data_IF_376185499691
#
_entry.id   IF_376185499691
#
_cell.length_a   1.000
_cell.length_b   1.000
_cell.length_c   1.000
_cell.angle_alpha   90.00
_cell.angle_beta   90.00
_cell.angle_gamma   90.00
#
_symmetry.space_group_name_H-M   'P 1'
#
loop_
_entity.id
_entity.type
_entity.pdbx_description
1 polymer ?
#
# COMPACT_ATOMS: atom_id res chain seq x y z
N UNK A 1 -10.13 17.45 -6.47
CA UNK A 1 -10.73 16.63 -5.41
C UNK A 1 -10.55 16.59 -4.43
N UNK A 2 -9.48 17.65 -3.50
CA UNK A 2 -9.78 17.81 -2.01
C UNK A 2 -9.67 19.61 -1.85
N UNK A 3 -10.07 19.64 -0.54
CA UNK A 3 -9.92 21.21 -0.49
C UNK A 3 -8.37 21.42 -0.14
N UNK A 4 -8.20 23.00 -0.97
CA UNK A 4 -6.58 23.08 0.01
C UNK A 4 -6.69 23.22 1.69
N UNK A 5 -5.44 22.92 1.45
CA UNK A 5 -5.23 23.08 3.18
C UNK A 5 -5.97 22.01 4.20
N UNK A 6 -6.68 21.13 3.74
CA UNK A 6 -7.04 19.72 4.07
C UNK A 6 -6.40 19.08 5.01
N UNK A 7 -5.00 19.16 4.83
CA UNK A 7 -3.99 18.29 5.94
C UNK A 7 -3.65 19.05 6.97
N UNK A 8 -4.41 20.95 6.75
CA UNK A 8 -3.65 21.56 7.84
C UNK A 8 -3.60 21.10 9.12
N UNK A 9 -2.49 21.86 9.90
CA UNK A 9 -2.26 20.94 11.46
C UNK A 9 -2.14 19.88 11.28
N UNK A 10 -1.73 18.63 10.62
CA UNK A 10 -1.28 17.33 10.22
C UNK A 10 0.12 17.27 10.38
N UNK A 11 0.58 16.45 11.11
CA UNK A 11 2.22 16.18 11.44
C UNK A 11 1.94 14.44 11.04
N UNK A 12 2.50 13.92 9.79
CA UNK A 12 2.83 12.66 9.43
C UNK A 12 4.05 12.49 8.70
N UNK A 13 4.16 11.01 9.74
CA UNK A 13 5.76 10.53 9.34
C UNK A 13 5.73 9.44 8.25
N UNK A 14 6.42 9.28 7.47
CA UNK A 14 6.31 8.49 6.05
C UNK A 14 7.35 7.77 6.30
N UNK A 15 7.47 6.56 6.67
CA UNK A 15 8.35 5.38 6.57
C UNK A 15 8.43 5.43 5.08
N UNK A 16 10.45 5.29 4.70
CA UNK A 16 10.40 5.45 2.90
C UNK A 16 10.16 6.26 2.12
N UNK A 17 9.84 7.34 2.65
CA UNK A 17 9.42 8.47 2.41
C UNK A 17 10.44 9.20 1.47
N UNK A 18 11.85 9.20 1.16
CA UNK A 18 12.56 9.66 0.45
C UNK A 18 12.58 8.64 -1.20
N UNK A 19 11.42 7.83 -1.64
CA UNK A 19 11.22 7.88 -2.98
C UNK A 19 10.11 7.10 -3.53
N UNK A 20 9.99 6.49 -4.70
CA UNK A 20 8.62 5.85 -5.17
C UNK A 20 7.49 6.21 -4.85
N UNK A 21 6.82 4.85 -4.21
CA UNK A 21 5.22 5.49 -3.51
C UNK A 21 5.23 6.30 -2.39
N UNK A 22 5.68 5.79 -1.21
CA UNK A 22 6.18 6.88 -0.16
C UNK A 22 6.30 8.82 -0.03
N UNK A 23 7.49 8.68 -1.53
CA UNK A 23 7.74 9.99 -1.53
C UNK A 23 6.33 10.71 -2.61
N UNK A 24 5.73 9.74 -3.31
CA UNK A 24 4.41 10.45 -3.74
C UNK A 24 3.35 10.80 -3.45
N UNK A 25 3.13 10.08 -2.18
CA UNK A 25 1.97 9.98 -1.13
C UNK A 25 2.61 11.40 -0.07
N UNK A 26 3.72 11.12 0.59
CA UNK A 26 4.69 12.65 1.73
C UNK A 26 3.78 13.93 0.49
N UNK A 27 4.12 13.70 -1.08
CA UNK A 27 4.14 14.99 -1.47
C UNK A 27 2.82 15.54 -1.45
N UNK A 28 1.83 14.77 -2.02
CA UNK A 28 0.26 15.17 -1.55
C UNK A 28 -0.03 15.53 -0.46
N UNK A 29 0.40 14.69 0.55
CA UNK A 29 0.21 15.32 2.06
C UNK A 29 0.73 16.92 2.25
N UNK A 30 2.14 17.58 2.08
CA UNK A 30 2.63 18.61 2.03
C UNK A 30 1.60 19.60 0.80
N UNK A 31 1.27 19.00 -0.09
CA UNK A 31 0.91 20.04 -0.76
C UNK A 31 -0.73 20.59 -0.36
N UNK A 32 -1.17 19.38 0.28
CA UNK A 32 -2.24 19.85 1.50
C UNK A 32 -2.35 20.52 3.02
N UNK A 33 -1.22 20.80 3.05
CA UNK A 33 -0.58 21.61 4.24
C UNK A 33 -0.36 20.96 5.57
N UNK A 34 -0.02 19.56 5.20
CA UNK A 34 0.69 18.85 6.13
C UNK A 34 2.20 19.06 6.34
N UNK A 35 2.53 18.89 7.62
CA UNK A 35 4.08 19.02 8.25
C UNK A 35 4.51 17.56 8.20
N UNK A 36 5.43 17.23 7.32
CA UNK A 36 5.80 16.03 7.04
C UNK A 36 7.41 15.80 7.74
N UNK A 37 7.29 14.58 8.23
CA UNK A 37 8.51 13.70 8.56
C UNK A 37 8.75 12.30 7.52
N UNK A 38 9.54 12.72 7.09
CA UNK A 38 10.32 11.26 5.99
C UNK A 38 11.60 10.35 6.91
N UNK A 39 11.46 9.30 6.53
CA UNK A 39 12.39 8.20 7.32
C UNK A 39 12.99 7.15 6.47
N UNK A 40 13.84 6.89 6.55
CA UNK A 40 14.59 5.72 6.15
C UNK A 40 16.43 5.66 5.79
N UNK A 41 17.13 4.52 5.57
CA UNK A 41 18.24 4.66 5.90
C UNK A 41 19.46 5.23 5.20
N UNK A 42 19.11 6.06 3.89
CA UNK A 42 19.86 6.65 2.83
C UNK A 42 19.55 8.18 3.45
N UNK A 43 20.50 8.52 4.26
CA UNK A 43 19.87 10.39 4.89
C UNK A 43 20.00 11.20 3.57
N UNK A 44 20.89 10.95 2.72
CA UNK A 44 21.21 11.74 1.47
C UNK A 44 20.12 12.31 0.56
N UNK A 45 19.24 10.67 0.48
CA UNK A 45 18.16 10.94 -0.32
C UNK A 45 17.21 11.52 0.29
N UNK A 46 17.07 11.34 1.72
CA UNK A 46 15.95 12.12 2.49
C UNK A 46 15.92 13.46 2.19
N UNK A 47 17.48 13.97 2.16
CA UNK A 47 17.47 15.29 2.40
C UNK A 47 16.91 15.92 1.07
N UNK A 48 17.84 15.14 -0.30
CA UNK A 48 17.99 15.93 -0.97
C UNK A 48 16.04 15.73 -1.67
N UNK A 49 15.54 14.76 -1.37
CA UNK A 49 13.88 14.81 -1.28
C UNK A 49 12.97 15.37 -0.58
N UNK A 50 13.77 15.84 0.67
CA UNK A 50 12.97 17.28 1.51
C UNK A 50 13.32 18.62 0.83
N UNK A 51 14.43 18.72 0.43
CA UNK A 51 14.78 20.02 0.10
C UNK A 51 13.81 20.28 -1.80
N UNK A 52 13.77 18.78 -2.27
CA UNK A 52 12.84 18.96 -3.32
C UNK A 52 11.60 19.50 -3.09
N UNK A 53 10.81 18.42 -2.08
CA UNK A 53 9.37 19.05 -2.20
C UNK A 53 9.22 20.39 -1.29
N UNK A 54 10.02 20.93 -0.27
CA UNK A 54 10.00 22.45 0.03
C UNK A 54 10.07 23.05 -0.80
N UNK A 55 11.38 23.17 -1.99
CA UNK A 55 11.62 24.13 -3.45
C UNK A 55 10.18 23.86 -3.94
N UNK A 56 9.74 22.87 -4.32
CA UNK A 56 8.24 22.66 -5.54
C UNK A 56 7.13 22.90 -4.55
N UNK A 57 6.40 22.73 -4.11
CA UNK A 57 5.32 22.98 -3.42
C UNK A 57 5.63 23.65 -1.40
N UNK A 58 6.39 24.08 -1.13
CA UNK A 58 6.70 25.02 0.07
C UNK A 58 6.24 24.02 1.31
N UNK A 59 5.98 25.03 2.60
CA UNK A 59 5.81 23.57 3.71
C UNK A 59 7.10 23.26 4.59
N UNK A 60 6.76 22.54 5.10
CA UNK A 60 7.89 21.69 6.08
C UNK A 60 7.89 20.36 5.40
N UNK A 61 8.91 19.69 5.67
CA UNK A 61 9.48 18.59 5.40
C UNK A 61 11.37 17.76 6.20
N UNK A 62 11.12 17.07 7.30
CA UNK A 62 12.15 17.07 7.80
C UNK A 62 12.44 15.56 7.00
N UNK A 63 13.79 15.16 7.32
CA UNK A 63 14.56 13.88 7.26
C UNK A 63 15.27 13.86 8.26
N UNK A 64 15.18 12.31 8.88
CA UNK A 64 15.45 11.61 9.96
C UNK A 64 15.79 10.40 8.89
N UNK A 65 17.31 9.81 9.73
CA UNK A 65 18.08 8.78 9.04
C UNK A 65 17.52 7.65 10.03
N UNK A 66 16.60 6.38 9.82
CA UNK A 66 16.35 5.68 10.80
C UNK A 66 15.92 3.99 10.13
N UNK A 67 17.02 3.19 10.64
CA UNK A 67 16.80 1.34 10.38
C UNK A 67 15.42 1.29 11.14
N UNK A 68 14.18 1.17 10.54
CA UNK A 68 12.87 0.45 11.17
C UNK A 68 13.16 -1.05 11.48
N UNK A 69 14.07 -1.76 11.56
CA UNK A 69 14.20 -2.92 11.85
C UNK A 69 14.66 -2.70 13.42
N UNK A 70 15.05 -1.75 13.72
CA UNK A 70 16.30 -1.22 15.00
C UNK A 70 15.23 -0.65 15.86
N UNK A 71 14.68 -1.08 17.26
CA UNK A 71 13.42 -0.61 18.19
C UNK A 71 13.89 0.78 18.22
N UNK A 72 15.72 0.63 19.08
CA UNK A 72 15.94 1.62 19.60
C UNK A 72 16.19 3.23 18.61
N UNK A 73 16.34 2.75 17.46
CA UNK A 73 16.63 3.88 16.35
C UNK A 73 15.33 4.70 16.35
N UNK A 74 13.90 4.06 16.11
CA UNK A 74 12.63 3.96 16.16
C UNK A 74 12.41 5.09 17.04
N UNK A 75 12.65 4.69 18.61
CA UNK A 75 12.20 5.67 19.81
C UNK A 75 12.60 6.76 19.69
N UNK A 76 14.49 6.57 19.22
CA UNK A 76 14.86 8.24 19.44
C UNK A 76 14.62 8.73 18.12
N UNK A 77 14.00 8.53 17.01
CA UNK A 77 13.38 9.33 16.17
C UNK A 77 12.13 9.78 16.29
N UNK A 78 11.57 9.33 17.31
CA UNK A 78 10.30 9.61 17.73
C UNK A 78 10.16 10.54 18.78
N UNK A 79 11.17 10.23 19.71
CA UNK A 79 11.52 11.46 20.71
C UNK A 79 11.77 12.51 20.22
N UNK A 80 12.91 12.32 19.18
CA UNK A 80 12.73 13.89 18.40
C UNK A 80 11.65 14.50 17.91
N UNK A 81 10.72 13.84 16.97
CA UNK A 81 9.56 14.19 16.30
C UNK A 81 8.88 14.96 17.49
N UNK A 82 8.55 14.12 18.96
CA UNK A 82 7.84 14.46 19.58
C UNK A 82 8.62 16.13 20.15
N UNK A 83 9.76 16.07 20.39
CA UNK A 83 10.01 17.55 21.27
C UNK A 83 9.46 18.57 20.57
N UNK A 84 9.30 18.35 19.33
CA UNK A 84 8.38 19.63 18.20
C UNK A 84 6.72 19.33 18.36
N UNK A 85 6.18 18.46 18.80
CA UNK A 85 5.04 18.29 19.03
C UNK A 85 4.53 16.93 18.39
N UNK A 86 3.66 16.00 19.21
CA UNK A 86 2.91 14.86 18.74
C UNK A 86 2.65 14.82 16.76
N UNK A 87 2.91 13.79 16.55
CA UNK A 87 2.18 12.94 15.19
C UNK A 87 0.58 13.04 15.19
N UNK A 88 0.31 13.03 13.88
CA UNK A 88 -1.78 12.63 13.73
C UNK A 88 -1.31 12.00 12.89
N UNK A 89 -0.54 11.32 12.18
CA UNK A 89 -0.63 10.42 10.93
C UNK A 89 0.78 9.56 10.77
N UNK A 90 0.41 8.24 11.00
CA UNK A 90 1.78 7.79 10.18
C UNK A 90 1.39 6.85 9.02
N UNK A 91 2.50 6.76 8.17
CA UNK A 91 2.33 5.98 6.52
C UNK A 91 3.51 4.80 6.64
N UNK A 92 3.18 3.60 7.04
CA UNK A 92 3.88 2.48 6.90
C UNK A 92 4.18 2.25 5.39
N UNK A 93 4.97 2.67 4.88
CA UNK A 93 5.48 2.56 3.62
C UNK A 93 6.94 1.61 3.50
N UNK A 94 7.47 1.53 4.29
CA UNK A 94 8.95 1.12 3.85
C UNK A 94 9.00 -0.28 4.06
N UNK A 95 9.79 -1.22 2.57
CA UNK A 95 9.60 -2.24 2.46
C UNK A 95 11.31 -2.44 1.10
N UNK A 96 10.96 -3.78 1.98
CA UNK A 96 12.17 -4.61 0.76
C UNK A 96 11.39 -5.63 0.00
N UNK A 97 11.56 -6.54 -1.28
CA UNK A 97 10.85 -7.28 -2.03
C UNK A 97 12.00 -7.64 -2.94
N UNK A 98 12.29 -9.15 -3.27
CA UNK A 98 13.03 -9.47 -4.74
C UNK A 98 12.15 -10.23 -5.16
N UNK A 99 12.32 -10.93 -6.46
CA UNK A 99 12.29 -12.78 -6.70
C UNK A 99 12.58 -13.74 -6.54
N UNK A 100 12.78 -14.55 -5.78
CA UNK A 100 13.18 -16.24 -5.81
C UNK A 100 12.27 -16.98 -6.16
N UNK A 101 12.85 -18.21 -6.59
CA UNK A 101 12.28 -19.70 -6.33
C UNK A 101 12.20 -20.07 -4.39
N UNK A 102 11.14 -20.64 -3.68
CA UNK A 102 11.05 -20.74 -2.56
C UNK A 102 12.32 -21.35 -2.14
N UNK A 103 12.31 -22.68 -2.93
CA UNK A 103 13.30 -23.97 -2.35
C UNK A 103 14.92 -23.22 -2.55
N UNK A 104 15.03 -21.87 -3.24
CA UNK A 104 16.44 -21.35 -3.39
C UNK A 104 16.71 -20.32 -1.90
N UNK A 105 15.15 -19.85 -1.27
CA UNK A 105 15.76 -18.91 -0.37
C UNK A 105 16.40 -19.37 0.78
N UNK A 106 17.74 -18.54 0.98
CA UNK A 106 18.44 -18.56 2.40
C UNK A 106 17.16 -18.40 3.43
N UNK A 107 17.70 -18.76 4.90
CA UNK A 107 16.68 -18.07 5.79
C UNK A 107 17.30 -16.65 6.26
N UNK A 108 18.62 -16.27 5.70
CA UNK A 108 19.19 -14.98 5.79
C UNK A 108 18.09 -14.11 4.85
N UNK A 109 17.93 -14.31 4.00
CA UNK A 109 16.86 -14.03 2.80
C UNK A 109 15.53 -13.44 3.25
N UNK A 110 14.98 -14.59 3.83
CA UNK A 110 13.63 -14.57 4.11
C UNK A 110 13.68 -13.14 5.46
N UNK A 111 14.56 -13.35 6.64
CA UNK A 111 15.00 -12.19 7.74
C UNK A 111 15.24 -11.38 7.01
N UNK A 112 15.52 -11.24 6.07
CA UNK A 112 16.05 -9.46 5.78
C UNK A 112 14.69 -9.04 5.16
N UNK A 113 14.01 -9.47 4.43
CA UNK A 113 12.27 -9.03 4.02
C UNK A 113 11.70 -8.98 5.55
N UNK A 114 11.13 -9.52 5.93
CA UNK A 114 10.70 -10.02 7.19
C UNK A 114 10.96 -9.09 8.28
N UNK A 115 12.04 -8.41 8.57
CA UNK A 115 12.51 -7.79 9.87
C UNK A 115 11.91 -6.17 8.77
N UNK A 116 12.43 -6.26 7.48
CA UNK A 116 11.65 -4.43 6.91
C UNK A 116 10.18 -4.23 7.10
N UNK A 117 9.72 -5.16 6.83
CA UNK A 117 8.25 -4.91 6.10
C UNK A 117 7.09 -5.98 7.23
N UNK A 118 7.45 -6.63 8.14
CA UNK A 118 6.49 -7.23 9.11
C UNK A 118 6.99 -6.40 10.50
N UNK A 119 8.58 -7.25 11.02
CA UNK A 119 8.62 -6.22 12.50
C UNK A 119 8.83 -4.70 12.43
N UNK A 120 9.76 -4.17 11.25
CA UNK A 120 9.76 -2.66 11.03
C UNK A 120 8.39 -2.09 11.52
N UNK A 121 7.48 -2.13 10.63
CA UNK A 121 6.16 -2.08 10.56
C UNK A 121 5.52 -2.23 11.55
N UNK A 122 5.45 -3.10 12.37
CA UNK A 122 5.24 -3.12 13.93
C UNK A 122 5.96 -2.37 14.76
N UNK A 123 6.90 -2.38 14.51
CA UNK A 123 8.10 -1.31 15.98
C UNK A 123 7.34 0.17 15.35
N UNK A 124 7.68 0.54 14.51
CA UNK A 124 6.90 2.20 14.20
C UNK A 124 5.49 2.02 14.66
N UNK A 125 4.79 1.18 14.25
CA UNK A 125 3.30 1.33 14.94
C UNK A 125 2.98 1.24 16.54
N UNK A 126 3.54 0.10 16.71
CA UNK A 126 3.56 0.31 18.66
C UNK A 126 4.42 2.07 18.90
N UNK A 127 5.46 2.07 18.70
CA UNK A 127 6.28 3.36 19.33
C UNK A 127 5.26 4.27 19.13
N UNK A 128 4.50 4.69 18.00
CA UNK A 128 3.63 5.98 17.81
C UNK A 128 2.25 5.64 18.97
N UNK A 129 1.76 4.12 18.54
CA UNK A 129 0.70 4.24 18.96
C UNK A 129 0.66 4.26 20.71
N UNK A 130 1.93 3.77 21.50
CA UNK A 130 1.85 3.88 22.61
C UNK A 130 1.76 5.93 23.38
N UNK A 131 2.59 6.18 22.54
CA UNK A 131 2.52 7.91 22.55
C UNK A 131 0.76 8.31 22.92
N UNK A 132 0.29 8.11 21.29
CA UNK A 132 -0.84 8.58 21.34
C UNK A 132 -1.40 8.11 22.63
N UNK A 133 -2.02 6.92 22.90
CA UNK A 133 -2.39 5.91 24.03
C UNK A 133 -1.97 6.80 25.00
N UNK A 134 -0.75 6.95 25.83
CA UNK A 134 -0.75 7.49 27.21
C UNK A 134 -0.49 9.08 27.05
N UNK A 135 -0.90 9.45 26.15
CA UNK A 135 -1.37 10.90 25.90
C UNK A 135 -2.87 11.49 25.44
N UNK A 136 -3.72 10.23 25.14
CA UNK A 136 -5.24 10.93 25.29
C UNK A 136 -4.86 10.98 23.45
N UNK A 137 -4.22 11.10 22.57
CA UNK A 137 -3.89 11.70 21.61
C UNK A 137 -4.95 10.37 20.35
N UNK A 138 -5.63 11.70 19.62
CA UNK A 138 -6.13 10.52 18.32
C UNK A 138 -5.15 10.51 16.74
N UNK A 139 -5.45 9.33 16.47
CA UNK A 139 -4.05 9.46 15.19
C UNK A 139 -4.74 8.81 13.99
N UNK A 140 -4.07 8.50 13.03
CA UNK A 140 -4.03 7.52 11.61
C UNK A 140 -3.30 6.94 11.12
N UNK A 141 -3.47 5.97 11.13
CA UNK A 141 -2.18 5.10 10.28
C UNK A 141 -2.82 4.36 9.22
N UNK A 142 -1.25 4.42 7.99
CA UNK A 142 -2.04 3.72 6.95
C UNK A 142 -0.70 2.88 6.77
N UNK A 143 -0.96 1.44 6.38
CA UNK A 143 -0.11 0.17 5.91
C UNK A 143 -0.14 0.09 4.47
N UNK A 144 1.00 0.09 3.82
CA UNK A 144 1.03 -0.07 2.23
C UNK A 144 1.14 -1.47 2.21
N UNK A 145 0.31 -2.48 1.87
CA UNK A 145 0.20 -3.52 1.63
C UNK A 145 0.72 -3.90 0.18
N UNK A 146 -0.02 -5.33 -0.37
CA UNK A 146 -0.36 -5.35 -1.86
C UNK A 146 -1.20 -6.82 -1.75
N UNK A 147 -1.41 -6.42 -3.27
CA UNK A 147 -3.33 -7.32 -3.41
C UNK A 147 -3.17 -8.81 -3.05
N UNK A 148 -1.21 -9.46 -2.41
CA UNK A 148 -1.31 -10.82 -2.30
C UNK A 148 -1.32 -10.85 -1.19
N UNK A 149 -2.01 -10.27 -0.50
CA UNK A 149 -2.90 -10.17 1.30
C UNK A 149 -4.32 -11.00 0.57
N UNK A 150 -5.16 -11.02 -0.17
CA UNK A 150 -6.45 -11.50 -0.67
C UNK A 150 -5.86 -12.70 -1.71
N UNK A 151 -4.53 -13.15 -2.11
CA UNK A 151 -4.95 -13.77 -3.04
C UNK A 151 -3.56 -14.62 -3.15
N UNK A 152 -2.10 -14.26 -3.47
CA UNK A 152 -1.09 -15.05 -3.73
C UNK A 152 0.16 -14.44 -4.10
N UNK A 153 1.64 -14.64 -3.56
CA UNK A 153 2.78 -13.83 -4.37
C UNK A 153 3.47 -14.69 -4.67
N UNK A 154 3.46 -15.66 -5.94
CA UNK A 154 4.47 -16.24 -6.05
C UNK A 154 5.85 -16.04 -6.30
N UNK A 155 7.10 -16.78 -5.76
CA UNK A 155 8.36 -15.99 -6.06
C UNK A 155 8.63 -14.85 -4.94
N UNK A 156 7.22 -14.75 -4.19
CA UNK A 156 7.80 -13.19 -3.46
C UNK A 156 7.29 -13.60 -2.22
N UNK A 157 7.00 -15.02 -1.39
CA UNK A 157 7.04 -15.48 -0.38
C UNK A 157 6.92 -14.82 0.76
N UNK A 158 8.46 -14.46 1.15
CA UNK A 158 8.75 -13.74 2.04
C UNK A 158 7.99 -12.20 2.41
N UNK A 159 7.66 -11.24 1.21
CA UNK A 159 7.44 -10.05 1.31
C UNK A 159 5.55 -10.78 1.78
N UNK A 160 4.69 -11.74 0.71
CA UNK A 160 3.14 -12.23 0.93
C UNK A 160 3.26 -12.15 2.40
N UNK A 161 4.09 -12.68 2.67
CA UNK A 161 3.40 -13.58 4.31
C UNK A 161 3.94 -12.10 5.38
N UNK A 162 4.83 -11.31 5.03
CA UNK A 162 4.97 -10.30 5.60
C UNK A 162 3.89 -9.07 5.88
N UNK A 163 3.19 -8.85 4.58
CA UNK A 163 2.53 -8.06 4.28
C UNK A 163 0.73 -9.14 4.77
N UNK A 164 0.61 -10.36 4.82
CA UNK A 164 -0.30 -10.75 5.46
C UNK A 164 -0.54 -10.26 6.93
N UNK A 165 0.32 -10.58 7.41
CA UNK A 165 1.20 -10.35 8.96
C UNK A 165 0.33 -8.68 8.88
N UNK A 166 0.87 -7.95 8.59
CA UNK A 166 0.44 -6.52 8.73
C UNK A 166 -0.84 -6.30 8.55
N UNK A 167 -1.39 -7.05 7.32
CA UNK A 167 -2.80 -7.06 7.33
C UNK A 167 -3.97 -7.19 8.60
N UNK A 168 -3.34 -8.15 9.17
CA UNK A 168 -4.05 -8.69 10.12
C UNK A 168 -3.87 -7.90 11.48
N UNK A 169 -2.39 -7.69 11.70
CA UNK A 169 -2.11 -6.02 12.53
C UNK A 169 -3.07 -5.00 12.24
N UNK A 170 -3.67 -4.76 11.08
CA UNK A 170 -4.13 -3.18 10.88
C UNK A 170 -5.67 -3.99 11.67
N UNK A 171 -5.86 -4.95 11.33
CA UNK A 171 -7.33 -5.16 11.61
C UNK A 171 -7.52 -5.47 13.17
N UNK A 172 -6.15 -6.11 13.87
CA UNK A 172 -6.42 -6.29 15.38
C UNK A 172 -6.05 -4.78 15.83
N UNK A 173 -5.62 -3.89 15.97
CA UNK A 173 -5.08 -2.81 16.25
C UNK A 173 -6.63 -2.07 15.81
N UNK A 174 -6.94 -1.72 15.13
CA UNK A 174 -8.42 -0.97 14.72
C UNK A 174 -9.51 -1.30 15.83
N UNK A 175 -9.75 -2.80 16.15
CA UNK A 175 -10.35 -3.49 16.93
C UNK A 175 -9.74 -2.82 18.55
N UNK A 176 -8.68 -2.97 18.60
CA UNK A 176 -8.31 -2.96 20.30
C UNK A 176 -7.97 -1.03 20.45
N UNK A 177 -7.81 -0.44 19.41
CA UNK A 177 -7.12 1.11 19.61
C UNK A 177 -8.24 2.18 19.13
N UNK A 178 -9.56 1.59 18.41
CA UNK A 178 -10.74 2.42 18.20
C UNK A 178 -10.81 3.18 18.72
N UNK A 179 -11.70 2.91 19.99
CA UNK A 179 -12.16 3.58 21.17
C UNK A 179 -11.43 4.75 21.66
N UNK A 180 -10.15 5.11 21.30
CA UNK A 180 -9.16 5.71 21.56
C UNK A 180 -9.48 6.72 20.90
N UNK A 181 -9.98 6.44 19.45
CA UNK A 181 -10.17 7.47 18.10
C UNK A 181 -8.56 7.41 17.57
N UNK A 182 -7.88 6.51 17.41
CA UNK A 182 -6.69 6.16 16.50
C UNK A 182 -7.46 4.99 15.41
N UNK A 183 -7.15 5.13 14.13
CA UNK A 183 -7.40 4.75 13.22
C UNK A 183 -6.53 3.60 12.59
N UNK A 184 -6.83 2.85 12.02
CA UNK A 184 -5.55 1.71 11.17
C UNK A 184 -6.23 1.39 9.68
N UNK A 185 -5.95 1.91 8.99
CA UNK A 185 -6.21 1.10 7.52
C UNK A 185 -5.08 0.64 6.99
N UNK A 186 -5.21 0.22 5.78
CA UNK A 186 -4.22 -0.08 4.63
C UNK A 186 -4.91 0.02 3.14
N UNK A 187 -3.48 0.33 2.97
CA UNK A 187 -4.02 -0.04 1.26
C UNK A 187 -3.29 -1.18 0.34
N UNK A 188 -3.65 -1.41 -0.42
CA UNK A 188 -3.37 -2.67 -0.61
C UNK A 188 -2.84 -2.20 -2.55
N UNK A 189 -1.87 -1.69 -3.29
CA UNK A 189 -1.66 -1.42 -4.56
C UNK A 189 -1.29 -2.64 -5.38
N UNK A 190 -2.18 -2.47 -6.22
CA UNK A 190 -1.77 -3.38 -7.86
C UNK A 190 -0.40 -2.65 -8.19
N UNK A 191 -0.38 -2.78 -9.92
CA UNK A 191 1.10 -2.48 -10.66
C UNK A 191 1.06 -0.31 -10.61
N UNK A 192 1.99 -0.49 -9.72
CA UNK A 192 2.26 1.14 -9.53
C UNK A 192 3.67 1.05 -10.12
N UNK A 193 3.88 1.75 -11.59
CA UNK A 193 5.48 1.67 -11.96
C UNK A 193 5.96 2.69 -11.06
N UNK A 194 7.23 2.21 -10.19
CA UNK A 194 8.21 2.85 -9.73
C UNK A 194 9.42 2.27 -10.42
N UNK A 195 10.73 3.59 -11.10
CA UNK A 195 11.79 3.13 -11.11
C UNK A 195 12.66 1.89 -10.18
N UNK A 196 13.00 1.90 -8.70
CA UNK A 196 13.25 1.19 -8.00
C UNK A 196 12.54 -0.36 -7.40
N UNK A 197 11.26 -0.23 -7.67
CA UNK A 197 10.20 -1.63 -7.23
C UNK A 197 10.58 -2.56 -9.10
N UNK A 198 10.08 -1.99 -9.84
CA UNK A 198 10.40 -2.79 -11.24
C UNK A 198 11.26 -3.36 -11.71
N UNK A 199 13.01 -2.79 -11.37
CA UNK A 199 13.80 -3.04 -11.77
C UNK A 199 14.23 -4.38 -11.07
N UNK A 200 13.60 -4.23 -9.72
CA UNK A 200 13.28 -6.19 -8.55
C UNK A 200 12.68 -6.99 -8.79
N UNK A 201 11.53 -6.37 -9.42
CA UNK A 201 10.54 -7.30 -9.53
C UNK A 201 10.05 -7.98 -11.12
N UNK A 202 10.57 -7.10 -11.89
CA UNK A 202 10.46 -7.20 -13.51
C UNK A 202 11.91 -6.98 -14.43
N UNK A 203 12.90 -7.89 -13.64
CA UNK A 203 14.44 -7.65 -14.34
C UNK A 203 13.98 -8.28 -15.61
N UNK A 204 14.64 -6.99 -16.49
CA UNK A 204 14.97 -7.76 -17.82
C UNK A 204 14.06 -7.04 -18.50
N UNK A 205 12.67 -6.51 -18.11
CA UNK A 205 11.58 -6.27 -19.22
C UNK A 205 11.51 -4.52 -18.97
N UNK A 206 10.63 -3.89 -20.13
CA UNK A 206 11.30 -2.70 -20.40
C UNK A 206 9.73 -1.98 -19.37
N UNK A 207 9.86 -0.91 -18.68
CA UNK A 207 8.99 -0.36 -17.81
C UNK A 207 7.79 -0.06 -18.73
N UNK A 208 8.04 0.42 -19.82
CA UNK A 208 7.26 1.05 -20.65
C UNK A 208 6.29 0.07 -21.17
N UNK A 209 6.84 -1.16 -21.37
CA UNK A 209 5.49 -2.31 -21.98
C UNK A 209 4.51 -2.62 -21.48
N UNK A 210 3.61 -2.41 -22.79
CA UNK A 210 2.07 -2.60 -21.88
C UNK A 210 1.30 -4.14 -22.02
N UNK A 211 2.38 -4.38 -21.76
CA UNK A 211 2.42 -6.21 -21.95
C UNK A 211 1.47 -6.90 -20.42
N UNK A 212 1.65 -5.85 -19.82
CA UNK A 212 1.05 -6.21 -18.36
C UNK A 212 -0.26 -5.65 -18.31
N UNK A 213 -0.74 -5.12 -19.39
CA UNK A 213 -1.98 -4.39 -19.61
C UNK A 213 -2.87 -5.59 -19.55
N UNK A 214 -2.90 -6.32 -20.49
CA UNK A 214 -3.80 -7.97 -21.13
C UNK A 214 -4.11 -8.31 -19.49
N UNK A 215 -3.82 -8.25 -18.64
CA UNK A 215 -3.86 -8.99 -16.68
C UNK A 215 -4.37 -8.18 -16.21
N UNK A 216 -4.82 -6.89 -16.29
CA UNK A 216 -5.32 -6.01 -15.66
C UNK A 216 -6.62 -5.61 -16.10
N UNK A 217 -7.88 -5.90 -15.38
CA UNK A 217 -9.18 -5.52 -16.38
C UNK A 217 -9.56 -4.50 -16.87
N UNK A 218 -9.23 -3.00 -15.75
CA UNK A 218 -8.99 -1.79 -16.24
C UNK A 218 -7.81 -1.13 -17.52
N UNK A 219 -7.56 -2.65 -18.10
CA UNK A 219 -6.06 -2.62 -19.55
C UNK A 219 -5.04 -1.13 -18.98
N UNK A 220 -5.00 -0.99 -17.85
CA UNK A 220 -3.53 -0.13 -17.42
C UNK A 220 -3.21 -0.24 -15.85
N UNK A 221 -1.86 0.47 -16.17
CA UNK A 221 -1.19 0.77 -14.55
C UNK A 221 -2.23 1.53 -13.89
N UNK A 222 -1.77 1.68 -12.46
CA UNK A 222 -2.38 2.49 -11.53
C UNK A 222 -1.84 3.84 -11.78
N UNK A 223 -2.21 4.82 -11.53
CA UNK A 223 -1.69 6.57 -12.07
C UNK A 223 -1.22 7.04 -10.08
N UNK A 224 -0.03 8.08 -9.94
CA UNK A 224 0.41 8.14 -8.94
C UNK A 224 -0.63 8.76 -8.43
N UNK A 225 -1.19 9.37 -8.99
CA UNK A 225 -2.48 10.70 -8.42
C UNK A 225 -3.50 9.82 -7.74
N UNK A 226 -3.89 8.24 -8.19
CA UNK A 226 -5.26 7.65 -7.73
C UNK A 226 -4.69 7.11 -6.41
N UNK A 227 -3.79 6.84 -6.16
CA UNK A 227 -2.74 6.09 -4.93
C UNK A 227 -2.68 7.17 -3.98
N UNK A 228 -2.12 8.66 -4.22
CA UNK A 228 -2.07 9.73 -3.43
C UNK A 228 -3.44 10.37 -2.86
N UNK A 229 -4.57 10.15 -3.51
CA UNK A 229 -5.75 10.43 -3.82
C UNK A 229 -6.39 9.55 -2.47
N UNK A 230 -6.40 8.17 -2.70
CA UNK A 230 -6.46 6.93 -1.71
C UNK A 230 -6.00 7.20 -0.21
N UNK A 231 -4.72 7.83 -0.61
CA UNK A 231 -4.27 7.86 0.97
C UNK A 231 -4.11 9.20 1.61
N UNK A 232 -4.48 10.22 0.74
CA UNK A 232 -5.11 11.59 1.19
C UNK A 232 -6.13 11.63 1.83
N UNK A 233 -7.54 10.46 1.56
CA UNK A 233 -8.72 9.93 2.09
C UNK A 233 -9.01 9.46 2.98
N UNK A 234 -7.95 8.49 3.33
CA UNK A 234 -7.66 7.69 4.42
C UNK A 234 -7.26 8.51 5.82
N UNK A 235 -5.99 9.71 5.39
CA UNK A 235 -5.28 10.48 6.45
C UNK A 235 -6.08 11.33 7.00
N UNK A 236 -6.83 11.79 5.88
CA UNK A 236 -7.74 12.86 6.21
C UNK A 236 -9.07 13.05 7.72
N UNK A 237 -9.25 13.65 8.30
CA UNK A 237 -10.35 13.83 8.95
C UNK A 237 -11.52 14.05 8.24
N UNK A 238 -12.92 13.39 8.69
CA UNK A 238 -14.13 13.32 8.27
C UNK A 238 -14.76 12.13 7.57
N UNK A 239 -13.85 11.21 7.92
CA UNK A 239 -14.00 9.63 7.53
C UNK A 239 -13.59 8.77 9.26
N UNK A 240 -13.83 9.15 10.07
CA UNK A 240 -13.31 8.71 11.44
C UNK A 240 -14.44 7.40 11.56
N UNK A 241 -15.15 6.95 11.22
CA UNK A 241 -16.11 5.80 11.28
C UNK A 241 -15.30 4.72 10.71
N UNK A 242 -14.42 4.56 9.33
CA UNK A 242 -13.12 4.05 8.56
C UNK A 242 -12.39 3.72 9.30
N UNK A 243 -12.69 2.35 10.17
CA UNK A 243 -11.02 1.74 10.52
C UNK A 243 -11.09 0.22 9.98
N UNK A 244 -9.79 -0.34 10.25
CA UNK A 244 -10.21 -1.57 10.11
C UNK A 244 -9.91 -2.32 8.49
N UNK A 245 -9.78 -1.21 7.47
CA UNK A 245 -9.89 -1.62 6.47
C UNK A 245 -8.75 -2.16 5.50
N UNK A 246 -8.88 -3.18 4.83
CA UNK A 246 -7.61 -3.18 3.58
C UNK A 246 -8.20 -2.63 2.78
N UNK A 247 -7.95 -1.86 1.58
CA UNK A 247 -8.45 -1.26 0.15
C UNK A 247 -7.62 -1.59 -0.66
N UNK A 248 -7.84 -2.26 -2.18
CA UNK A 248 -7.41 -2.72 -3.09
C UNK A 248 -7.19 -0.99 -3.91
N UNK A 249 -6.39 -1.03 -4.76
CA UNK A 249 -6.07 -0.20 -5.64
C UNK A 249 -5.33 -0.87 -7.20
N UNK A 250 -6.13 -1.73 -7.91
CA UNK A 250 -5.63 -2.32 -9.18
C UNK A 250 -6.24 -1.96 -9.93
N UNK A 251 -6.85 -2.02 -10.36
CA UNK A 251 -7.80 -2.24 -11.35
C UNK A 251 -8.85 -3.51 -11.43
N UNK A 252 -8.70 -4.11 -10.51
CA UNK A 252 -9.83 -5.18 -10.08
C UNK A 252 -8.63 -6.21 -10.43
N UNK A 253 -7.21 -6.12 -10.97
CA UNK A 253 -6.41 -7.07 -10.92
C UNK A 253 -6.54 -8.30 -10.40
N UNK A 254 -6.44 -8.57 -8.56
CA UNK A 254 -6.39 -9.66 -7.84
C UNK A 254 -7.72 -10.24 -7.95
N UNK A 255 -8.48 -9.82 -8.77
CA UNK A 255 -10.31 -10.65 -9.33
C UNK A 255 -10.12 -11.07 -10.67
N UNK A 256 -9.30 -10.47 -11.36
CA UNK A 256 -9.22 -11.09 -12.63
C UNK A 256 -8.02 -12.28 -12.61
N UNK A 257 -7.38 -12.92 -11.60
CA UNK A 257 -6.37 -13.84 -11.31
C UNK A 257 -6.62 -14.88 -11.42
N UNK A 258 -6.96 -15.55 -10.25
CA UNK A 258 -6.88 -17.11 -10.03
C UNK A 258 -8.24 -17.11 -9.80
N UNK A 259 -8.03 -18.83 -10.70
CA UNK A 259 -9.52 -19.48 -10.11
C UNK A 259 -10.36 -19.17 -10.62
N UNK A 260 -10.54 -18.30 -11.43
CA UNK A 260 -11.75 -17.95 -12.53
C UNK A 260 -11.29 -18.19 -13.86
N UNK A 261 -12.43 -17.66 -14.61
CA UNK A 261 -12.36 -17.80 -16.34
C UNK A 261 -11.90 -16.47 -17.10
N UNK A 262 -11.55 -15.56 -16.49
CA UNK A 262 -11.57 -14.39 -16.90
C UNK A 262 -10.56 -14.44 -18.09
N UNK A 263 -9.74 -14.81 -18.00
CA UNK A 263 -8.27 -15.02 -18.76
C UNK A 263 -8.92 -15.37 -20.14
N UNK A 264 -9.09 -16.48 -20.38
CA UNK A 264 -9.84 -16.96 -21.26
C UNK A 264 -10.90 -16.15 -21.96
N UNK A 265 -12.14 -15.93 -20.67
CA UNK A 265 -13.09 -15.12 -21.61
C UNK A 265 -13.00 -13.57 -22.01
N UNK A 266 -12.42 -13.06 -21.31
CA UNK A 266 -11.89 -11.34 -21.93
C UNK A 266 -11.33 -11.53 -23.18
N UNK A 267 -10.97 -12.36 -23.99
CA UNK A 267 -10.06 -12.46 -25.18
C UNK A 267 -11.58 -12.76 -26.24
N UNK A 268 -12.48 -13.19 -26.12
CA UNK A 268 -14.19 -13.57 -26.72
C UNK A 268 -14.19 -12.53 -27.55
N UNK A 269 -14.61 -12.62 -28.45
CA UNK A 269 -15.40 -11.80 -29.70
C UNK A 269 -16.70 -11.24 -29.08
N UNK A 270 -17.47 -11.12 -29.83
CA UNK A 270 -19.14 -10.64 -29.81
C UNK A 270 -19.86 -11.75 -30.52
N UNK A 271 -18.93 -12.34 -31.45
CA UNK A 271 -19.70 -13.59 -32.26
C UNK A 271 -18.91 -14.90 -31.20
N UNK A 272 -18.03 -14.87 -30.75
CA UNK A 272 -17.85 -15.94 -29.91
C UNK A 272 -18.84 -15.87 -28.15
N UNK A 273 -19.47 -14.67 -28.04
CA UNK A 273 -20.11 -14.61 -26.95
C UNK A 273 -22.01 -14.95 -27.47
N UNK A 274 -22.02 -14.58 -28.92
CA UNK A 274 -23.56 -14.89 -29.34
C UNK A 274 -23.47 -16.89 -29.67
N UNK A 275 -21.84 -16.68 -29.97
CA UNK A 275 -22.05 -18.43 -30.14
C UNK A 275 -22.36 -19.06 -28.75
N UNK A 276 -22.09 -19.12 -27.61
CA UNK A 276 -21.93 -19.12 -26.46
C UNK A 276 -23.28 -19.21 -26.10
N UNK A 277 -24.22 -17.89 -26.43
CA UNK A 277 -25.43 -17.87 -25.70
C UNK A 277 -26.55 -18.84 -26.89
N UNK A 278 -26.22 -18.66 -27.90
CA UNK A 278 -27.32 -19.68 -28.63
C UNK A 278 -26.79 -21.38 -28.39
N UNK A 279 -25.86 -22.05 -27.86
CA UNK A 279 -25.29 -23.19 -27.14
C UNK A 279 -26.00 -23.10 -25.96
N UNK A 280 -26.41 -22.43 -25.19
CA UNK A 280 -26.65 -22.13 -23.72
C UNK A 280 -28.18 -22.47 -24.12
N UNK A 281 -28.85 -21.44 -24.71
CA UNK A 281 -30.23 -21.89 -25.16
C UNK A 281 -30.55 -23.07 -25.78
N UNK A 282 -30.16 -23.40 -26.27
CA UNK A 282 -30.38 -25.09 -27.46
C UNK A 282 -30.43 -25.91 -26.03
N UNK A 283 -29.64 -26.09 -25.01
CA UNK A 283 -29.31 -27.00 -24.39
C UNK A 283 -30.12 -26.48 -23.04
N UNK A 284 -31.10 -25.58 -22.86
CA UNK A 284 -31.96 -25.02 -22.07
C UNK A 284 -33.56 -25.46 -22.63
N UNK A 285 -33.49 -25.36 -24.28
CA UNK A 285 -34.29 -26.12 -24.61
C UNK A 285 -34.50 -27.42 -25.00
N UNK A 286 -33.63 -27.94 -25.00
CA UNK A 286 -33.38 -29.82 -25.39
C UNK A 286 -33.82 -30.63 -23.76
N UNK A 287 -33.07 -29.56 -22.62
CA UNK A 287 -33.80 -29.94 -21.49
C UNK A 287 -35.09 -29.91 -20.80
N UNK A 288 -35.53 -28.72 -21.27
CA UNK A 288 -36.87 -28.60 -21.23
C UNK A 288 -37.96 -29.29 -21.71
N UNK A 289 -37.27 -29.99 -23.22
CA UNK A 289 -38.29 -30.78 -23.97
C UNK A 289 -38.32 -32.12 -22.94
N UNK A 290 -37.25 -32.64 -22.14
CA UNK A 290 -37.46 -33.99 -21.86
C UNK A 290 -38.11 -33.75 -20.20
N UNK A 291 -38.31 -32.39 -19.56
CA UNK A 291 -38.96 -32.42 -18.49
C UNK A 291 -40.87 -32.34 -18.80
N UNK A 292 -41.00 -32.31 -20.28
CA UNK A 292 -42.17 -31.97 -20.46
C UNK A 292 -42.89 -33.35 -20.68
N UNK A 293 -42.24 -34.73 -20.61
CA UNK A 293 -42.65 -35.90 -20.62
C UNK A 293 -42.99 -36.91 -19.35
#
# INVERSE_FOLDING_TARGET
MFEKNLLNNKRILVSGGGSGLGKAMATRYLELGADIYICGRRKSVLDETAKELMDLHGGSVKSISCDIKVPEAIEDMVDEIWSEGPLTGLLNNAAGNFISRTEDLSPRAFTAISNIVFNGTFYMTNAIGKRWLNENLKGSIISILTTWVDSSGPYTVPSAMSKAGVNIMTKSLAAEWGHYGIRLNAIAPGPFPTKGAWERLSPGQDTDSNENDSFIPMRRNGEMKELRNLATFLMADGCDYLTGQTIAIDGASHLGSAGNFYQGLNKLSDDDWDGIRNMIKSSNDADKAKRSV
#
